data_IF_091997205866
#
_entry.id   IF_091997205866
#
_cell.length_a   1.000
_cell.length_b   1.000
_cell.length_c   1.000
_cell.angle_alpha   90.00
_cell.angle_beta   90.00
_cell.angle_gamma   90.00
#
_symmetry.space_group_name_H-M   'P 1'
#
loop_
_entity.id
_entity.type
_entity.pdbx_description
1 polymer ?
#
# COMPACT_ATOMS: atom_id res chain seq x y z
N UNK A 1 4.46 -23.97 -1.70
CA UNK A 1 3.97 -22.75 -1.88
C UNK A 1 3.56 -22.05 -2.98
N UNK A 2 2.37 -21.55 -3.44
CA UNK A 2 2.28 -20.93 -4.59
C UNK A 2 3.26 -20.17 -4.94
N UNK A 3 4.05 -19.50 -5.65
CA UNK A 3 4.88 -18.11 -6.09
C UNK A 3 4.01 -17.23 -6.95
N UNK A 4 3.23 -16.14 -5.82
CA UNK A 4 2.84 -15.31 -6.14
C UNK A 4 3.60 -14.10 -6.82
N UNK A 5 5.04 -13.70 -6.31
CA UNK A 5 5.52 -13.00 -7.04
C UNK A 5 6.05 -12.87 -8.38
N UNK A 6 5.18 -13.40 -9.38
CA UNK A 6 6.13 -13.85 -10.43
C UNK A 6 4.76 -13.53 -11.57
N UNK A 7 3.00 -13.57 -10.98
CA UNK A 7 1.88 -13.81 -12.06
C UNK A 7 1.98 -12.35 -12.61
N UNK A 8 1.16 -12.76 -13.45
CA UNK A 8 0.87 -11.46 -14.16
C UNK A 8 -1.05 -10.76 -13.18
N UNK A 9 -0.88 -9.73 -14.09
CA UNK A 9 -2.12 -8.77 -13.62
C UNK A 9 -3.49 -9.60 -14.24
N UNK A 10 -4.29 -9.73 -13.65
CA UNK A 10 -5.66 -10.42 -14.04
C UNK A 10 -5.22 -12.13 -13.52
N UNK A 11 -4.02 -12.81 -13.12
CA UNK A 11 -4.37 -13.95 -11.97
C UNK A 11 -5.07 -13.98 -11.18
N UNK A 12 -5.68 -15.07 -10.55
CA UNK A 12 -6.57 -15.70 -9.44
C UNK A 12 -6.48 -16.92 -9.19
N UNK A 13 -6.82 -17.29 -7.89
CA UNK A 13 -6.26 -18.39 -7.27
C UNK A 13 -7.32 -18.58 -5.92
N UNK A 14 -8.15 -19.74 -6.12
CA UNK A 14 -8.45 -20.41 -5.04
C UNK A 14 -7.63 -20.07 -3.64
N UNK A 15 -8.66 -19.96 -2.61
CA UNK A 15 -7.62 -19.25 -1.81
C UNK A 15 -8.63 -19.98 -0.02
N UNK A 16 -8.24 -20.53 0.07
CA UNK A 16 -8.36 -20.85 2.20
C UNK A 16 -7.74 -20.31 3.30
N UNK A 17 -8.38 -20.25 4.18
CA UNK A 17 -7.70 -20.03 5.42
C UNK A 17 -7.33 -20.80 6.67
N UNK A 18 -6.13 -20.46 6.51
CA UNK A 18 -5.30 -21.15 8.07
C UNK A 18 -5.87 -20.74 9.54
N UNK A 19 -6.03 -21.62 10.53
CA UNK A 19 -6.06 -20.75 11.89
C UNK A 19 -4.33 -20.67 12.36
N UNK A 20 -4.34 -19.61 12.79
CA UNK A 20 -3.29 -19.28 13.88
C UNK A 20 -3.41 -19.83 15.19
N UNK A 21 -2.81 -20.65 15.60
CA UNK A 21 -3.18 -21.47 17.03
C UNK A 21 -2.57 -20.63 18.27
N UNK A 22 -1.33 -19.88 18.24
CA UNK A 22 -0.84 -18.97 18.75
C UNK A 22 -0.21 -17.62 18.07
N UNK A 23 -1.35 -16.40 18.26
CA UNK A 23 -0.78 -15.36 17.58
C UNK A 23 -0.09 -14.83 18.28
N UNK A 24 -0.06 -14.99 19.67
CA UNK A 24 0.96 -14.30 20.38
C UNK A 24 2.43 -14.86 20.12
N UNK A 25 2.78 -15.95 19.35
CA UNK A 25 4.12 -16.51 19.30
C UNK A 25 4.75 -15.26 19.11
N UNK A 26 6.36 -15.52 19.69
CA UNK A 26 7.48 -14.59 19.52
C UNK A 26 7.59 -14.81 18.24
N UNK A 27 8.42 -13.61 17.68
CA UNK A 27 9.42 -13.86 16.34
C UNK A 27 10.43 -14.32 16.17
N UNK A 28 11.07 -14.69 15.48
CA UNK A 28 12.43 -15.52 15.25
C UNK A 28 13.60 -15.19 16.12
N UNK A 29 13.48 -13.77 16.65
CA UNK A 29 14.61 -13.25 17.33
C UNK A 29 14.14 -11.93 18.21
N UNK A 30 14.30 -11.64 19.21
CA UNK A 30 14.24 -10.43 19.98
C UNK A 30 15.43 -9.58 20.42
N UNK A 31 15.55 -8.76 19.54
CA UNK A 31 16.91 -7.68 19.42
C UNK A 31 16.26 -6.63 20.27
N UNK A 32 17.49 -5.42 20.49
CA UNK A 32 17.38 -4.07 20.88
C UNK A 32 16.64 -3.59 19.40
N UNK A 33 16.11 -2.36 20.06
CA UNK A 33 15.42 -1.77 18.99
C UNK A 33 16.46 -0.45 18.24
N UNK A 34 16.92 -0.45 16.71
CA UNK A 34 17.70 0.63 16.22
C UNK A 34 17.29 2.17 16.65
N UNK A 35 18.60 2.52 17.77
CA UNK A 35 18.01 4.19 18.75
C UNK A 35 18.05 4.04 19.82
N UNK A 36 17.40 2.49 20.18
CA UNK A 36 17.21 3.10 21.33
C UNK A 36 17.68 1.45 22.30
N UNK A 37 18.33 1.83 23.61
CA UNK A 37 18.64 0.80 24.28
C UNK A 37 17.96 -0.28 25.23
N UNK A 38 16.35 0.51 25.23
CA UNK A 38 15.74 -0.26 26.60
C UNK A 38 14.34 -0.79 25.44
N UNK A 39 13.91 -0.67 24.46
CA UNK A 39 13.23 -1.35 23.61
C UNK A 39 13.92 -2.23 23.11
N UNK A 40 12.90 -3.81 22.96
CA UNK A 40 13.13 -4.34 22.47
C UNK A 40 12.53 -4.93 21.35
N UNK A 41 12.54 -5.27 19.92
CA UNK A 41 11.48 -5.41 18.64
C UNK A 41 12.06 -6.62 18.00
N UNK A 42 10.95 -7.46 17.72
CA UNK A 42 10.91 -8.56 16.44
C UNK A 42 12.10 -8.13 15.69
N UNK A 43 12.67 -9.38 15.41
CA UNK A 43 13.65 -9.45 14.21
C UNK A 43 13.02 -10.89 12.90
N UNK A 44 13.29 -10.72 12.28
CA UNK A 44 13.12 -11.87 11.27
C UNK A 44 11.95 -12.02 11.13
N UNK A 45 11.15 -13.28 10.64
CA UNK A 45 9.61 -13.88 10.59
C UNK A 45 9.47 -13.22 12.11
N UNK A 46 7.56 -12.73 11.72
CA UNK A 46 6.85 -13.06 12.77
C UNK A 46 6.03 -14.51 13.21
N UNK A 47 5.96 -14.59 14.75
CA UNK A 47 5.49 -15.62 15.14
C UNK A 47 3.74 -16.12 14.13
N UNK A 48 3.17 -15.05 13.96
CA UNK A 48 2.18 -15.24 13.07
C UNK A 48 2.85 -15.90 11.67
N UNK A 49 3.20 -14.80 10.90
CA UNK A 49 3.88 -15.60 9.62
C UNK A 49 4.43 -17.18 9.83
N UNK A 50 5.43 -17.33 10.16
CA UNK A 50 6.19 -18.80 10.70
C UNK A 50 4.98 -19.72 10.79
N UNK A 51 3.69 -19.66 11.81
CA UNK A 51 2.53 -20.39 11.64
C UNK A 51 2.14 -20.44 10.28
N UNK A 52 1.66 -19.57 10.00
CA UNK A 52 1.28 -19.52 8.50
C UNK A 52 1.78 -19.77 7.22
N UNK A 53 3.29 -20.25 7.44
CA UNK A 53 3.71 -20.29 6.38
C UNK A 53 4.27 -21.97 6.90
N UNK A 54 4.12 -22.74 7.96
CA UNK A 54 4.34 -24.27 8.39
C UNK A 54 3.26 -24.56 7.62
N UNK A 55 1.90 -24.22 7.41
CA UNK A 55 0.66 -24.56 7.09
C UNK A 55 0.19 -24.56 5.50
N UNK A 56 2.12 -24.21 5.01
CA UNK A 56 1.91 -23.86 3.70
C UNK A 56 0.88 -22.51 3.00
N UNK A 57 0.60 -21.23 3.60
CA UNK A 57 0.00 -20.56 3.44
C UNK A 57 0.76 -20.14 2.33
N UNK A 58 -0.30 -18.72 1.55
CA UNK A 58 0.66 -17.70 0.62
C UNK A 58 1.61 -16.69 1.10
N UNK A 59 2.66 -16.46 0.47
CA UNK A 59 3.93 -15.32 1.02
C UNK A 59 3.90 -14.35 0.12
N UNK A 60 3.78 -13.16 0.63
CA UNK A 60 3.76 -11.84 -0.06
C UNK A 60 4.92 -11.25 0.29
N UNK A 61 5.09 -10.25 -0.39
CA UNK A 61 6.88 -9.94 -0.07
C UNK A 61 7.29 -8.36 0.69
N UNK A 62 6.34 -7.76 0.79
CA UNK A 62 5.99 -6.93 2.01
C UNK A 62 4.10 -5.78 1.70
N UNK A 63 3.47 -7.03 2.57
CA UNK A 63 2.29 -6.70 3.11
C UNK A 63 2.46 -5.15 3.48
N UNK A 64 1.54 -4.17 3.04
CA UNK A 64 1.03 -2.85 3.70
C UNK A 64 -0.14 -2.56 4.08
N UNK A 65 -0.81 -1.48 2.94
CA UNK A 65 -2.38 -1.20 3.19
C UNK A 65 -3.04 -2.08 2.69
N UNK A 66 -4.42 -2.01 3.77
CA UNK A 66 -5.52 -2.88 3.28
C UNK A 66 -6.99 -1.83 3.30
N UNK A 67 -7.91 -2.46 2.53
CA UNK A 67 -8.56 -2.02 2.43
C UNK A 67 -10.31 -2.76 2.08
N UNK A 68 -11.58 -2.55 2.99
CA UNK A 68 -12.43 -3.58 2.61
C UNK A 68 -13.64 -2.64 1.99
N UNK A 69 -13.78 -3.26 1.19
CA UNK A 69 -15.37 -2.79 0.54
C UNK A 69 -16.05 -3.58 -0.60
N UNK A 70 -17.14 -3.59 0.21
CA UNK A 70 -17.96 -4.69 -0.84
C UNK A 70 -17.92 -6.34 -0.99
N UNK A 71 -17.52 -6.77 0.44
CA UNK A 71 -17.28 -7.82 0.62
C UNK A 71 -15.61 -8.21 0.43
N UNK A 72 -15.41 -7.44 -0.47
CA UNK A 72 -13.72 -7.58 -0.77
C UNK A 72 -12.39 -7.20 0.05
N UNK A 73 -11.74 -7.43 0.11
CA UNK A 73 -10.39 -6.98 0.78
C UNK A 73 -9.21 -6.84 -0.30
N UNK A 74 -8.85 -5.39 -0.51
CA UNK A 74 -8.15 -4.96 -1.17
C UNK A 74 -6.67 -4.92 -0.46
N UNK A 75 -5.32 -5.20 -0.78
CA UNK A 75 -4.66 -5.09 -0.15
C UNK A 75 -2.95 -5.11 -0.84
N UNK A 76 -1.94 -4.41 -0.52
CA UNK A 76 -0.80 -4.13 -1.32
C UNK A 76 -0.05 -4.79 -1.36
N UNK A 77 1.19 -5.56 -1.83
CA UNK A 77 2.19 -5.97 -1.83
C UNK A 77 3.44 -5.48 -2.47
N UNK A 78 3.70 -4.31 -1.29
CA UNK A 78 4.38 -3.08 -1.78
C UNK A 78 5.88 -3.42 -2.73
N UNK A 79 6.82 -4.13 -2.49
CA UNK A 79 7.59 -4.90 -3.08
C UNK A 79 7.30 -5.89 -4.04
N UNK A 80 5.91 -6.42 -4.43
CA UNK A 80 5.30 -7.13 -5.00
C UNK A 80 5.24 -6.94 -6.43
N UNK A 81 4.61 -7.84 -7.21
CA UNK A 81 4.66 -8.26 -8.92
C UNK A 81 6.64 -8.24 -9.10
N UNK A 82 6.20 -8.19 -10.61
CA UNK A 82 7.52 -9.02 -11.10
C UNK A 82 9.19 -7.92 -11.35
N UNK A 83 8.43 -6.74 -11.33
CA UNK A 83 9.57 -5.59 -11.32
C UNK A 83 9.73 -5.22 -10.14
N UNK A 84 9.12 -6.07 -8.80
CA UNK A 84 9.22 -5.44 -7.39
C UNK A 84 9.44 -4.01 -7.03
N UNK A 85 7.96 -3.83 -7.67
CA UNK A 85 7.69 -1.99 -7.73
C UNK A 85 6.15 -1.94 -7.17
N UNK A 86 5.48 -3.25 -6.83
CA UNK A 86 4.41 -3.08 -5.69
C UNK A 86 3.26 -3.77 -6.84
N UNK A 87 2.17 -4.12 -5.94
CA UNK A 87 1.30 -4.85 -6.82
C UNK A 87 0.33 -4.55 -5.33
N UNK A 88 -1.34 -4.97 -6.12
CA UNK A 88 -2.60 -4.47 -5.86
C UNK A 88 -3.43 -6.11 -5.23
N UNK A 89 -3.47 -6.44 -4.97
CA UNK A 89 -4.27 -7.73 -4.68
C UNK A 89 -5.94 -7.80 -4.50
N UNK A 90 -6.97 -8.17 -4.58
CA UNK A 90 -8.29 -7.97 -4.00
C UNK A 90 -8.54 -9.65 -4.08
N UNK A 91 -8.88 -10.06 -2.42
CA UNK A 91 -9.74 -11.06 -1.83
C UNK A 91 -11.06 -10.82 -1.60
N UNK A 92 -11.64 -12.10 -2.37
CA UNK A 92 -13.58 -12.01 -2.49
C UNK A 92 -13.73 -13.00 -1.15
N UNK A 93 -14.28 -12.52 -0.67
CA UNK A 93 -14.73 -13.36 1.16
C UNK A 93 -15.56 -14.09 0.93
N UNK A 94 -16.74 -13.77 -0.34
CA UNK A 94 -17.71 -14.73 -0.54
C UNK A 94 -17.10 -16.41 -1.62
N UNK A 95 -16.74 -15.80 -2.48
CA UNK A 95 -16.29 -16.85 -3.06
C UNK A 95 -14.47 -17.47 -2.72
N UNK A 96 -13.96 -16.64 -2.08
CA UNK A 96 -12.78 -17.20 -1.46
C UNK A 96 -11.99 -17.11 -2.90
N UNK A 97 -11.52 -16.18 -3.17
CA UNK A 97 -11.16 -16.19 -4.60
C UNK A 97 -9.92 -15.02 -4.26
N UNK A 98 -8.99 -15.00 -4.81
CA UNK A 98 -7.82 -14.51 -4.53
C UNK A 98 -7.10 -13.68 -6.21
N UNK A 99 -7.07 -12.39 -5.92
CA UNK A 99 -6.99 -12.05 -7.48
C UNK A 99 -5.96 -10.66 -7.41
N UNK A 100 -4.98 -10.75 -8.34
CA UNK A 100 -3.78 -10.03 -8.64
C UNK A 100 -4.51 -8.80 -9.46
N UNK A 101 -4.82 -7.83 -9.13
CA UNK A 101 -5.56 -6.73 -9.83
C UNK A 101 -4.17 -5.50 -10.48
N UNK A 102 -3.43 -5.57 -9.82
CA UNK A 102 -2.68 -4.41 -11.05
C UNK A 102 -0.96 -5.13 -9.90
N UNK A 103 -0.04 -5.34 -11.03
CA UNK A 103 1.47 -5.05 -10.71
C UNK A 103 2.20 -4.63 -11.53
N UNK A 104 2.80 -3.21 -10.71
CA UNK A 104 3.80 -2.56 -11.34
C UNK A 104 4.71 -2.95 -12.95
N UNK A 105 4.54 -2.86 -13.57
CA UNK A 105 5.80 -3.17 -14.92
C UNK A 105 7.14 -2.33 -14.61
N UNK A 106 7.08 -1.37 -13.37
CA UNK A 106 8.15 -0.71 -13.67
C UNK A 106 7.80 1.05 -12.55
N UNK A 107 9.13 1.26 -12.38
CA UNK A 107 9.25 2.65 -11.61
C UNK A 107 8.31 3.77 -11.94
N UNK A 108 8.25 3.90 -13.20
CA UNK A 108 7.66 4.62 -13.85
C UNK A 108 6.32 4.70 -13.85
N UNK A 109 5.66 3.65 -13.64
CA UNK A 109 4.32 3.65 -13.81
C UNK A 109 3.71 3.34 -12.27
N UNK A 110 4.56 3.16 -11.70
CA UNK A 110 4.07 3.15 -9.99
C UNK A 110 5.16 2.80 -9.64
N UNK A 111 5.70 3.21 -8.38
CA UNK A 111 6.74 2.90 -7.20
C UNK A 111 6.67 2.65 -5.93
N UNK A 112 6.06 1.32 -5.41
CA UNK A 112 5.89 0.65 -3.93
C UNK A 112 5.01 1.26 -3.52
N UNK A 113 3.65 1.31 -4.12
CA UNK A 113 2.34 1.17 -3.60
C UNK A 113 2.11 0.74 -2.07
N UNK A 114 1.93 1.41 -2.00
CA UNK A 114 1.79 0.83 0.15
C UNK A 114 0.79 1.18 0.22
N UNK A 115 -0.35 2.72 0.61
CA UNK A 115 -1.57 2.15 1.10
C UNK A 115 -2.98 2.50 0.12
N UNK A 116 -4.44 1.81 0.41
CA UNK A 116 -4.91 1.71 -0.34
C UNK A 116 -6.55 2.12 -0.08
N UNK A 117 -6.92 2.62 -1.23
CA UNK A 117 -8.50 3.00 -0.61
C UNK A 117 -9.26 2.88 -1.43
N UNK A 118 -10.47 2.38 -1.67
CA UNK A 118 -11.75 2.43 -2.77
C UNK A 118 -13.06 3.08 -2.24
N UNK A 119 -13.33 3.98 -3.27
CA UNK A 119 -14.84 4.40 -3.31
C UNK A 119 -15.76 3.18 -3.40
N UNK A 120 -16.84 3.86 -2.83
CA UNK A 120 -18.59 3.61 -3.27
C UNK A 120 -18.77 2.76 -5.13
N UNK A 121 -17.65 3.95 -5.89
CA UNK A 121 -17.83 3.75 -7.15
C UNK A 121 -16.89 2.10 -7.93
N UNK A 122 -15.91 1.94 -6.83
CA UNK A 122 -15.23 1.03 -7.43
C UNK A 122 -13.83 1.64 -7.19
N UNK A 123 -13.87 3.34 -7.76
CA UNK A 123 -12.27 3.71 -7.77
C UNK A 123 -11.35 3.38 -6.67
N UNK A 124 -10.61 2.39 -7.57
CA UNK A 124 -9.20 2.37 -6.46
C UNK A 124 -8.39 3.40 -6.69
N UNK A 125 -8.00 4.11 -5.95
CA UNK A 125 -6.66 4.75 -5.17
C UNK A 125 -5.51 3.89 -4.33
N UNK A 126 -4.18 3.91 -4.91
CA UNK A 126 -2.92 3.36 -4.18
C UNK A 126 -1.99 4.70 -3.96
N UNK A 127 -1.35 4.98 -2.76
CA UNK A 127 -0.56 5.81 -2.64
C UNK A 127 1.13 5.31 -2.36
N UNK A 128 1.70 5.91 -3.09
CA UNK A 128 3.22 5.57 -3.02
C UNK A 128 4.07 6.14 -2.33
N UNK A 129 4.83 4.60 -1.54
CA UNK A 129 6.16 4.51 -0.42
C UNK A 129 7.39 4.69 -1.21
N UNK A 130 7.31 5.13 -2.53
CA UNK A 130 8.96 5.03 -3.20
C UNK A 130 9.88 5.97 -3.19
N UNK A 131 11.15 5.76 -3.21
CA UNK A 131 11.90 6.33 -3.71
C UNK A 131 11.67 7.55 -4.66
N UNK A 132 12.29 8.98 -4.52
CA UNK A 132 12.31 10.37 -5.07
C UNK A 132 12.46 9.65 -6.59
N UNK A 133 11.78 10.03 -7.55
CA UNK A 133 12.18 10.12 -8.99
C UNK A 133 12.72 11.21 -9.30
N UNK A 134 13.48 10.90 -10.26
CA UNK A 134 14.85 12.33 -10.59
C UNK A 134 13.48 13.60 -10.56
N UNK A 135 13.53 14.42 -10.03
CA UNK A 135 12.72 15.95 -10.57
C UNK A 135 10.78 15.59 -10.26
N UNK A 136 10.52 14.52 -9.27
CA UNK A 136 8.97 14.32 -9.56
C UNK A 136 9.38 13.88 -7.56
N UNK A 137 7.82 14.34 -7.59
CA UNK A 137 7.59 13.58 -6.13
C UNK A 137 6.63 12.04 -5.87
N UNK A 138 7.07 11.91 -4.34
CA UNK A 138 5.87 10.66 -4.67
C UNK A 138 4.53 10.89 -4.65
N UNK A 139 3.70 9.52 -5.37
CA UNK A 139 1.92 9.79 -6.08
C UNK A 139 1.41 9.03 -5.86
N UNK A 140 -0.12 9.64 -5.87
CA UNK A 140 -0.83 8.70 -5.63
C UNK A 140 -1.69 7.76 -7.20
N UNK A 141 -1.86 6.98 -7.03
CA UNK A 141 -1.68 6.67 -8.24
C UNK A 141 -3.65 5.82 -8.02
N UNK A 142 -4.51 5.91 -9.43
CA UNK A 142 -5.50 5.23 -9.82
C UNK A 142 -5.68 3.62 -10.81
N UNK A 143 -5.81 2.58 -9.68
CA UNK A 143 -5.33 1.18 -10.44
C UNK A 143 -7.25 0.75 -10.99
N UNK A 144 -6.52 0.17 -11.80
CA UNK A 144 -7.66 -1.05 -11.91
C UNK A 144 -6.91 -1.97 -12.69
N UNK A 145 -7.89 -3.20 -13.44
CA UNK A 145 -7.51 -4.22 -14.07
C UNK A 145 -6.86 -4.34 -15.54
N UNK A 146 -5.77 -4.89 -15.57
CA UNK A 146 -5.37 -4.73 -16.69
C UNK A 146 -5.30 -3.23 -17.80
N UNK A 147 -5.16 -2.20 -16.80
CA UNK A 147 -4.86 -1.00 -17.08
C UNK A 147 -3.44 -0.22 -16.22
N UNK A 148 -3.14 0.40 -17.11
CA UNK A 148 -1.65 1.33 -16.88
C UNK A 148 -2.80 2.31 -14.99
N UNK A 149 -1.34 2.23 -14.83
CA UNK A 149 -1.65 3.58 -13.47
C UNK A 149 -1.99 4.63 -14.10
N UNK A 150 -3.01 5.63 -13.83
CA UNK A 150 -3.41 6.84 -13.75
C UNK A 150 -2.89 7.63 -12.63
N UNK A 151 -1.82 9.01 -12.60
CA UNK A 151 -1.40 9.42 -11.51
C UNK A 151 -3.02 10.42 -10.96
N UNK A 152 -3.00 10.25 -10.04
CA UNK A 152 -3.85 11.63 -9.67
C UNK A 152 -3.57 12.33 -9.00
N UNK A 153 -2.41 12.49 -8.29
CA UNK A 153 -1.86 13.26 -7.83
C UNK A 153 -0.33 13.20 -7.54
N UNK A 154 0.33 14.46 -6.96
CA UNK A 154 1.68 14.23 -7.36
C UNK A 154 2.48 15.40 -5.81
N UNK A 155 3.30 14.72 -4.64
CA UNK A 155 3.37 15.74 -3.97
C UNK A 155 4.42 16.36 -4.34
N UNK A 156 4.30 17.78 -4.59
CA UNK A 156 4.99 19.44 -4.51
C UNK A 156 5.33 20.05 -3.73
N UNK A 157 5.64 19.33 -2.77
CA UNK A 157 5.65 20.12 -1.15
C UNK A 157 6.98 20.97 -1.32
N UNK A 158 7.50 22.22 -1.75
CA UNK A 158 8.56 22.85 -1.20
C UNK A 158 8.31 24.26 -0.73
N UNK A 159 9.03 24.02 1.17
CA UNK A 159 8.99 25.24 1.73
C UNK A 159 10.55 26.01 1.57
N UNK A 160 10.23 27.11 1.28
CA UNK A 160 11.07 27.62 0.91
C UNK A 160 11.46 28.17 2.27
N UNK A 161 11.21 28.26 3.42
CA UNK A 161 10.80 28.95 5.02
C UNK A 161 10.21 28.21 6.05
N UNK A 162 11.03 27.89 7.01
CA UNK A 162 10.00 27.31 8.49
C UNK A 162 8.61 28.21 8.92
N UNK A 163 7.63 27.53 9.08
CA UNK A 163 6.27 28.05 9.72
C UNK A 163 6.33 28.50 11.35
N UNK A 164 5.65 28.97 11.61
CA UNK A 164 5.01 28.77 13.00
C UNK A 164 4.71 27.88 13.78
N UNK A 165 4.11 26.73 12.83
CA UNK A 165 3.80 24.84 13.32
C UNK A 165 5.31 24.38 13.57
N UNK A 166 6.69 25.29 13.65
CA UNK A 166 7.78 23.90 13.17
C UNK A 166 8.34 23.63 12.52
N UNK A 167 7.38 23.57 11.38
CA UNK A 167 7.79 22.95 10.18
C UNK A 167 9.14 23.27 9.44
N UNK A 168 10.12 22.88 8.83
CA UNK A 168 11.38 23.36 8.74
C UNK A 168 11.21 23.72 7.21
N UNK A 169 11.83 24.75 6.90
CA UNK A 169 12.43 25.08 5.21
C UNK A 169 12.78 23.70 4.91
N UNK A 170 12.51 22.63 3.68
CA UNK A 170 13.27 21.72 3.27
C UNK A 170 12.56 21.50 2.06
N UNK A 171 12.92 20.40 1.58
CA UNK A 171 12.07 19.87 -0.13
C UNK A 171 11.37 18.76 0.73
N UNK A 172 9.69 18.77 0.82
CA UNK A 172 9.29 17.30 1.26
C UNK A 172 8.89 16.66 -0.05
N UNK A 173 8.81 16.84 -1.24
CA UNK A 173 8.67 16.18 -2.78
C UNK A 173 8.68 14.32 -2.14
N UNK A 174 9.85 13.68 -1.57
CA UNK A 174 10.00 12.61 -1.67
C UNK A 174 9.18 11.76 -0.51
N UNK A 175 8.71 12.80 0.58
CA UNK A 175 7.11 12.32 1.71
C UNK A 175 6.59 11.46 0.89
N UNK A 176 6.24 10.29 1.53
CA UNK A 176 5.17 9.34 1.11
C UNK A 176 3.66 9.93 1.43
N UNK A 177 2.82 9.49 0.59
CA UNK A 177 1.54 9.58 0.61
C UNK A 177 1.14 8.69 2.17
N UNK A 178 0.74 8.63 3.17
CA UNK A 178 0.88 7.84 3.99
C UNK A 178 -0.83 7.59 4.20
N UNK A 179 -1.52 6.98 3.41
CA UNK A 179 -2.89 6.78 2.97
C UNK A 179 -3.63 7.76 2.85
N UNK A 180 -4.86 7.76 2.06
CA UNK A 180 -6.22 7.79 2.16
C UNK A 180 -7.59 7.39 2.52
N UNK A 181 -8.39 8.14 1.92
CA UNK A 181 -9.57 7.51 2.68
C UNK A 181 -10.67 8.95 1.40
N UNK A 182 -12.36 8.02 0.90
CA UNK A 182 -13.30 8.52 0.59
C UNK A 182 -14.17 9.09 1.70
N UNK A 183 -14.34 10.28 1.82
CA UNK A 183 -15.59 10.20 2.67
C UNK A 183 -16.87 9.89 2.42
N UNK A 184 -18.10 9.66 3.13
CA UNK A 184 -18.77 8.78 3.21
C UNK A 184 -19.93 9.03 1.67
N UNK A 185 -19.92 10.15 1.04
CA UNK A 185 -20.65 10.19 0.21
C UNK A 185 -19.35 10.12 -1.37
N UNK A 186 -18.49 9.48 -1.23
CA UNK A 186 -17.31 9.60 -2.42
C UNK A 186 -16.91 10.60 -3.33
N UNK A 187 -17.61 11.98 -2.36
CA UNK A 187 -16.96 13.28 -2.85
C UNK A 187 -15.81 13.93 -2.58
N UNK A 188 -14.94 13.92 -1.74
CA UNK A 188 -13.33 13.78 -0.79
C UNK A 188 -12.92 12.88 -0.53
N UNK A 189 -11.31 13.17 -1.50
CA UNK A 189 -10.56 12.45 -0.93
C UNK A 189 -9.98 13.05 0.70
N UNK A 190 -9.66 12.60 1.51
CA UNK A 190 -9.14 12.68 2.32
C UNK A 190 -7.62 12.10 2.18
N UNK A 191 -6.21 12.76 2.62
CA UNK A 191 -4.95 11.99 2.08
C UNK A 191 -4.02 12.78 2.91
N UNK A 192 -3.05 11.83 2.96
CA UNK A 192 -2.25 12.37 4.41
C UNK A 192 -0.34 12.35 3.32
N UNK A 193 0.53 13.22 3.65
CA UNK A 193 1.79 12.96 3.39
C UNK A 193 2.47 12.99 4.89
N UNK A 194 3.48 12.17 4.98
CA UNK A 194 3.48 11.25 6.15
C UNK A 194 4.46 12.90 7.00
N UNK A 195 5.64 13.35 6.37
CA UNK A 195 6.27 14.37 6.76
C UNK A 195 6.47 15.74 5.38
N UNK A 196 5.99 16.61 5.87
CA UNK A 196 5.61 17.03 7.17
C UNK A 196 4.91 16.68 8.41
N UNK A 197 3.58 15.85 7.68
CA UNK A 197 2.55 15.69 8.32
C UNK A 197 1.15 17.07 8.09
N UNK A 198 1.25 17.08 6.80
CA UNK A 198 0.37 17.23 5.89
C UNK A 198 -1.18 16.79 5.49
N UNK A 199 -2.39 17.29 5.85
CA UNK A 199 -3.72 16.35 5.58
C UNK A 199 -4.17 17.14 3.96
N UNK A 200 -4.80 16.37 3.26
CA UNK A 200 -5.67 17.42 2.19
C UNK A 200 -7.06 17.08 2.15
N UNK A 201 -7.73 17.70 1.88
CA UNK A 201 -9.65 17.01 1.12
C UNK A 201 -9.58 17.44 -0.30
N UNK A 202 -9.47 16.29 -1.21
CA UNK A 202 -9.24 16.58 -2.44
C UNK A 202 -11.20 16.51 -2.90
N UNK A 203 -11.35 17.22 -3.84
CA UNK A 203 -12.42 17.18 -4.77
C UNK A 203 -12.42 16.81 -5.93
N UNK A 204 -12.98 15.76 -6.41
CA UNK A 204 -13.23 15.02 -8.30
C UNK A 204 -13.33 16.57 -9.38
N UNK A 205 -13.55 15.57 -10.50
CA UNK A 205 -14.48 14.97 -10.64
C UNK A 205 -13.88 13.58 -10.61
N UNK A 206 -14.10 12.63 -9.86
CA UNK A 206 -13.52 11.33 -9.30
C UNK A 206 -14.00 10.26 -10.69
N UNK A 207 -15.61 10.54 -10.86
CA UNK A 207 -15.96 9.60 -12.14
C UNK A 207 -14.96 9.15 -13.50
N UNK A 208 -14.48 10.34 -13.37
CA UNK A 208 -13.49 10.75 -14.82
C UNK A 208 -11.94 9.97 -14.95
N UNK A 209 -11.58 9.96 -13.77
CA UNK A 209 -10.78 9.08 -13.30
C UNK A 209 -10.06 7.98 -14.49
N UNK A 210 -11.34 7.27 -14.53
CA UNK A 210 -11.00 5.94 -14.97
C UNK A 210 -11.96 5.61 -16.17
N UNK A 211 -12.75 6.78 -16.40
CA UNK A 211 -13.50 6.84 -17.54
C UNK A 211 -13.14 6.72 -19.13
#
# INVERSE_FOLDING_TARGET
MTDLTSVGAGATFDADWVPIDNPDQDPEALVASPGSAFEIVGSGRSGPFMQGEAQGGAAFRRLEGCYYSAGVVYFTDTSGGRAGRGSLWAYDLHESTLQLIYASPGIDESNHIDNVTVSDSGLIIACEDGAARPGGGSRMQALAPGRDAVTVAENNIVLGRGNTLGIAAADYRDAEWAGATFDADGKTLYANIQTPGITFAITGPWDRVMG
#
